data_IF_476049813301
#
_entry.id   IF_476049813301
#
_cell.length_a   1.000
_cell.length_b   1.000
_cell.length_c   1.000
_cell.angle_alpha   90.00
_cell.angle_beta   90.00
_cell.angle_gamma   90.00
#
_symmetry.space_group_name_H-M   'P 1'
#
loop_
_entity.id
_entity.type
_entity.pdbx_description
1 polymer ?
#
# COMPACT_ATOMS: atom_id res chain seq x y z
N UNK A 1 -10.99 17.73 23.21
CA UNK A 1 -12.42 16.55 23.72
C UNK A 1 -12.75 15.35 22.31
N UNK A 2 -12.72 16.04 20.99
CA UNK A 2 -12.88 15.82 19.99
C UNK A 2 -11.67 14.51 20.03
N UNK A 3 -10.55 14.78 19.79
CA UNK A 3 -9.16 14.01 19.40
C UNK A 3 -9.19 12.60 20.37
N UNK A 4 -9.61 12.97 21.98
CA UNK A 4 -9.90 11.69 23.15
C UNK A 4 -10.96 11.23 22.65
N UNK A 5 -12.32 11.31 22.12
CA UNK A 5 -13.25 10.30 21.94
C UNK A 5 -13.12 9.92 20.86
N UNK A 6 -12.11 10.00 19.95
CA UNK A 6 -11.82 9.29 18.73
C UNK A 6 -10.50 7.76 19.17
N UNK A 7 -10.27 8.00 19.99
CA UNK A 7 -9.46 6.93 21.05
C UNK A 7 -10.29 5.67 21.41
N UNK A 8 -11.63 6.30 21.75
CA UNK A 8 -12.24 5.51 22.46
C UNK A 8 -13.84 4.71 21.24
N UNK A 9 -13.78 4.58 20.26
CA UNK A 9 -14.74 4.33 19.65
C UNK A 9 -15.55 3.11 19.80
N UNK A 10 -15.05 2.07 21.31
CA UNK A 10 -15.83 0.63 21.31
C UNK A 10 -16.60 1.43 22.57
N UNK A 11 -16.65 2.63 22.95
CA UNK A 11 -17.36 3.36 24.52
C UNK A 11 -17.80 4.09 24.10
N UNK A 12 -18.14 5.00 23.29
CA UNK A 12 -18.69 5.91 22.84
C UNK A 12 -20.46 5.30 22.24
N UNK A 13 -21.20 5.97 22.46
CA UNK A 13 -22.72 5.96 22.29
C UNK A 13 -22.28 5.70 20.13
N UNK A 14 -23.52 5.36 19.77
CA UNK A 14 -23.90 5.87 18.21
C UNK A 14 -24.15 6.59 17.76
N UNK A 15 -24.35 7.99 18.46
CA UNK A 15 -25.08 8.92 18.16
C UNK A 15 -23.44 10.22 18.38
N UNK A 16 -22.90 9.53 19.26
CA UNK A 16 -21.50 10.45 19.43
C UNK A 16 -20.79 9.66 18.28
N UNK A 17 -20.66 8.34 18.38
CA UNK A 17 -19.84 8.45 17.24
C UNK A 17 -20.35 8.92 15.65
N UNK A 18 -21.17 8.70 15.23
CA UNK A 18 -21.58 9.28 13.95
C UNK A 18 -21.89 10.77 13.59
N UNK A 19 -21.69 11.41 14.63
CA UNK A 19 -21.72 13.44 14.94
C UNK A 19 -19.72 12.90 14.87
N UNK A 20 -18.91 12.24 15.54
CA UNK A 20 -17.57 11.91 15.30
C UNK A 20 -17.31 11.98 13.76
N UNK A 21 -17.82 11.16 13.49
CA UNK A 21 -17.17 10.63 11.63
C UNK A 21 -17.73 11.98 10.95
N UNK A 22 -18.99 12.57 11.21
CA UNK A 22 -19.34 14.10 10.60
C UNK A 22 -18.37 15.11 10.84
N UNK A 23 -17.97 14.94 11.95
CA UNK A 23 -16.78 15.73 12.31
C UNK A 23 -15.61 15.87 11.47
N UNK A 24 -15.62 14.49 11.61
CA UNK A 24 -14.12 14.46 10.52
C UNK A 24 -13.66 14.14 9.27
N UNK A 25 -15.08 14.36 9.08
CA UNK A 25 -15.37 14.42 6.94
C UNK A 25 -15.57 16.18 7.04
N UNK A 26 -15.86 17.23 7.97
CA UNK A 26 -15.55 18.59 7.73
C UNK A 26 -14.17 18.94 8.26
N UNK A 27 -13.53 18.31 9.43
CA UNK A 27 -11.63 18.53 9.29
C UNK A 27 -11.53 18.22 8.04
N UNK A 28 -11.62 17.29 7.27
CA UNK A 28 -10.58 17.20 5.70
C UNK A 28 -11.45 17.81 4.63
N UNK A 29 -11.78 18.09 4.40
CA UNK A 29 -13.44 19.14 3.54
C UNK A 29 -12.29 20.37 3.85
N UNK A 30 -12.83 21.01 5.29
CA UNK A 30 -12.25 22.35 5.25
C UNK A 30 -11.12 22.83 6.51
N UNK A 31 -10.10 22.08 6.60
CA UNK A 31 -8.88 21.88 7.53
C UNK A 31 -8.94 23.82 7.93
N UNK A 32 -8.73 24.87 7.04
CA UNK A 32 -8.86 26.43 8.20
C UNK A 32 -9.68 26.05 9.12
N UNK A 33 -10.69 25.44 9.16
CA UNK A 33 -12.13 25.26 10.55
C UNK A 33 -11.29 24.11 11.50
N UNK A 34 -10.47 23.28 10.88
CA UNK A 34 -9.64 22.52 12.19
C UNK A 34 -9.19 23.31 13.29
N UNK A 35 -9.64 23.55 14.65
CA UNK A 35 -9.25 24.66 15.47
C UNK A 35 -8.05 23.51 16.09
N UNK A 36 -8.09 22.33 16.07
CA UNK A 36 -6.58 21.74 16.38
C UNK A 36 -5.38 21.72 15.49
N UNK A 37 -5.47 22.03 14.23
CA UNK A 37 -4.69 21.99 13.36
C UNK A 37 -4.38 23.68 13.03
N UNK A 38 -5.14 25.03 13.02
CA UNK A 38 -5.25 26.39 12.92
C UNK A 38 -4.28 26.82 13.82
N UNK A 39 -4.22 26.20 15.38
CA UNK A 39 -3.76 26.44 16.44
C UNK A 39 -2.60 26.08 16.63
N UNK A 40 -2.34 24.93 16.13
CA UNK A 40 -0.88 24.30 16.36
C UNK A 40 -0.05 24.63 15.75
N UNK A 41 -0.58 24.71 14.52
CA UNK A 41 0.26 25.22 13.20
C UNK A 41 -0.02 26.41 12.77
N UNK A 42 -0.57 27.44 13.39
CA UNK A 42 -0.53 28.91 13.14
C UNK A 42 0.58 29.49 12.50
N UNK A 43 2.03 29.38 13.13
CA UNK A 43 2.98 30.25 12.55
C UNK A 43 3.37 30.29 10.79
N UNK A 44 3.45 28.29 10.68
CA UNK A 44 3.46 27.85 9.17
C UNK A 44 2.52 28.38 8.62
N UNK A 45 0.90 28.68 8.97
CA UNK A 45 0.00 29.00 8.19
C UNK A 45 -0.05 30.47 8.05
N UNK A 46 0.71 31.28 9.13
CA UNK A 46 0.72 32.64 8.62
C UNK A 46 2.02 33.25 8.04
N UNK A 47 3.05 32.12 7.32
CA UNK A 47 4.20 32.33 6.98
C UNK A 47 4.19 31.73 5.52
N UNK A 48 3.24 31.27 5.13
CA UNK A 48 3.08 30.12 3.81
C UNK A 48 2.06 30.22 3.46
N UNK A 49 0.96 29.98 4.38
CA UNK A 49 -0.43 29.44 3.77
C UNK A 49 -1.88 30.61 4.34
N UNK A 50 -1.31 31.91 4.44
CA UNK A 50 -2.25 33.13 4.74
C UNK A 50 -3.35 33.40 3.45
N UNK A 51 -2.68 33.23 2.41
CA UNK A 51 -3.34 33.41 1.07
C UNK A 51 -4.03 32.22 0.37
N UNK A 52 -4.20 30.85 1.18
CA UNK A 52 -4.18 29.70 0.91
C UNK A 52 -6.18 29.94 1.22
N UNK A 53 -6.82 28.98 0.84
CA UNK A 53 -8.32 29.05 0.83
C UNK A 53 -8.34 27.95 2.02
N UNK A 54 -9.37 27.48 2.70
CA UNK A 54 -9.66 27.32 4.03
C UNK A 54 -9.64 25.67 3.45
N UNK A 55 -10.28 25.31 2.53
CA UNK A 55 -9.94 23.89 1.96
C UNK A 55 -8.72 23.53 1.73
N UNK A 56 -7.67 24.31 1.39
CA UNK A 56 -6.58 24.07 0.77
C UNK A 56 -5.19 23.82 2.15
N UNK A 57 -5.39 24.76 2.98
CA UNK A 57 -4.84 24.57 4.22
C UNK A 57 -4.43 23.55 4.61
N UNK A 58 -4.31 22.55 4.50
CA UNK A 58 -3.72 21.01 4.93
C UNK A 58 -2.53 20.84 3.58
N UNK A 59 -3.15 21.08 2.82
CA UNK A 59 -2.05 20.92 1.01
C UNK A 59 -1.14 21.99 1.32
N UNK A 60 -1.28 22.91 1.48
CA UNK A 60 -0.04 24.41 1.69
C UNK A 60 0.82 23.86 2.85
N UNK A 61 0.04 23.39 4.02
CA UNK A 61 0.81 22.67 5.45
C UNK A 61 1.64 21.55 5.05
N UNK A 62 1.37 20.83 4.16
CA UNK A 62 2.26 19.55 3.62
C UNK A 62 3.15 19.56 3.00
N UNK A 63 2.84 20.69 1.49
CA UNK A 63 3.86 21.23 1.12
C UNK A 63 5.59 22.02 1.66
N UNK A 64 5.12 22.72 2.41
CA UNK A 64 6.01 23.44 3.48
C UNK A 64 6.23 22.82 4.96
N UNK A 65 5.92 21.70 5.35
CA UNK A 65 6.60 21.24 6.46
C UNK A 65 7.70 21.15 6.70
N UNK A 66 8.41 20.69 5.76
CA UNK A 66 9.79 20.33 5.35
C UNK A 66 10.44 21.97 5.18
N UNK A 67 10.24 22.91 5.11
CA UNK A 67 10.82 24.26 4.85
C UNK A 67 11.49 25.12 6.18
N UNK A 68 11.23 24.55 7.07
CA UNK A 68 11.47 25.17 8.74
C UNK A 68 12.17 24.34 9.59
N UNK A 69 12.08 24.57 11.01
CA UNK A 69 12.24 23.72 11.94
C UNK A 69 10.73 23.49 13.09
N UNK A 70 10.16 22.69 11.51
CA UNK A 70 8.37 22.99 12.06
C UNK A 70 7.96 22.35 13.53
N UNK A 71 7.23 23.05 14.44
CA UNK A 71 6.91 22.07 15.71
C UNK A 71 6.43 20.91 15.52
N UNK A 72 7.38 19.97 17.01
CA UNK A 72 6.76 18.52 16.71
C UNK A 72 4.92 18.15 16.63
N UNK A 73 4.59 19.27 17.67
CA UNK A 73 3.09 19.30 17.85
C UNK A 73 2.24 19.80 16.42
N UNK A 74 3.06 20.39 15.70
CA UNK A 74 2.10 20.87 14.49
C UNK A 74 2.63 19.77 13.45
N UNK A 75 3.43 18.73 13.32
CA UNK A 75 4.43 17.68 12.54
C UNK A 75 2.79 16.75 13.09
N UNK A 76 2.74 16.36 14.37
CA UNK A 76 1.59 15.40 14.71
C UNK A 76 0.37 15.58 14.23
N UNK A 77 -0.20 16.57 14.52
CA UNK A 77 -1.45 17.16 14.26
C UNK A 77 -1.32 17.05 12.47
N UNK A 78 -0.87 17.30 11.95
CA UNK A 78 -0.91 17.43 10.47
C UNK A 78 -0.49 15.66 9.72
N UNK A 79 0.03 15.37 10.71
CA UNK A 79 0.23 13.77 9.66
C UNK A 79 -1.08 12.96 9.99
N UNK A 80 -1.64 13.18 11.34
CA UNK A 80 -3.03 12.54 11.54
C UNK A 80 -3.52 13.11 10.80
N UNK A 81 -3.84 13.82 10.08
CA UNK A 81 -4.94 14.68 9.52
C UNK A 81 -4.70 13.87 7.79
N UNK A 82 -3.36 13.80 7.66
CA UNK A 82 -2.84 13.13 5.83
C UNK A 82 -3.59 11.66 5.92
N UNK A 83 -2.72 11.01 7.10
CA UNK A 83 -3.34 9.51 7.67
C UNK A 83 -4.83 9.27 7.77
N UNK A 84 -5.66 10.21 7.79
CA UNK A 84 -7.03 10.34 7.56
C UNK A 84 -7.35 10.27 5.91
N UNK A 85 -7.21 11.09 5.28
CA UNK A 85 -6.89 11.46 4.02
C UNK A 85 -6.47 10.57 2.95
N UNK A 86 -5.22 9.70 3.88
CA UNK A 86 -4.74 8.63 2.77
C UNK A 86 -5.07 7.21 3.19
N UNK A 87 -5.94 7.09 4.45
CA UNK A 87 -6.24 5.74 4.66
C UNK A 87 -7.52 5.72 4.11
N UNK A 88 -8.47 6.34 3.65
CA UNK A 88 -9.74 6.18 3.08
C UNK A 88 -9.82 7.07 1.86
N UNK A 89 -10.64 6.59 0.71
CA UNK A 89 -11.23 7.16 0.06
C UNK A 89 -11.99 8.37 -0.13
N UNK A 90 -13.08 8.10 0.59
CA UNK A 90 -14.15 8.59 0.98
C UNK A 90 -14.25 10.32 1.95
N UNK A 91 -12.55 10.38 2.19
CA UNK A 91 -11.98 11.91 2.38
C UNK A 91 -11.27 12.17 1.43
N UNK A 92 -11.10 11.54 0.82
CA UNK A 92 -10.13 12.19 -0.68
C UNK A 92 -11.48 12.34 -1.86
N UNK A 93 -12.23 13.43 -1.74
CA UNK A 93 -12.99 13.57 -2.89
C UNK A 93 -12.55 13.64 -4.27
N UNK A 94 -11.41 14.29 -4.45
CA UNK A 94 -10.17 14.35 -5.80
C UNK A 94 -10.12 13.56 -6.06
N UNK A 95 -9.39 12.42 -5.52
CA UNK A 95 -8.99 10.68 -5.95
C UNK A 95 -10.69 10.62 -6.34
N UNK A 96 -11.47 10.43 -5.86
CA UNK A 96 -12.62 9.34 -6.10
C UNK A 96 -13.41 10.15 -7.63
N UNK A 97 -13.49 11.47 -7.77
CA UNK A 97 -13.82 12.21 -8.66
C UNK A 97 -13.24 11.79 -10.13
N UNK A 98 -11.33 11.33 -9.73
CA UNK A 98 -11.06 11.76 -10.89
C UNK A 98 -10.27 10.40 -11.46
N UNK A 99 -10.73 9.23 -10.43
CA UNK A 99 -10.37 7.47 -10.73
C UNK A 99 -11.59 7.28 -10.51
N UNK A 100 -12.68 8.12 -10.88
CA UNK A 100 -14.30 7.01 -11.07
C UNK A 100 -14.18 5.80 -11.84
N UNK A 101 -13.58 6.14 -12.98
CA UNK A 101 -13.87 5.33 -14.09
C UNK A 101 -12.62 3.77 -13.96
N UNK A 102 -11.61 4.13 -13.10
CA UNK A 102 -10.69 3.45 -12.94
C UNK A 102 -11.01 2.69 -11.75
N UNK A 103 -11.41 2.80 -10.74
CA UNK A 103 -12.80 2.27 -9.77
C UNK A 103 -13.33 1.48 -10.02
N UNK A 104 -14.21 1.59 -11.00
CA UNK A 104 -15.36 0.87 -11.46
C UNK A 104 -14.88 -0.09 -12.95
N UNK A 105 -13.95 0.06 -13.64
CA UNK A 105 -13.23 -0.76 -14.21
C UNK A 105 -12.44 -1.68 -13.85
N UNK A 106 -11.53 -1.42 -12.22
CA UNK A 106 -10.28 -2.31 -11.77
C UNK A 106 -10.42 -2.80 -10.43
N UNK A 107 -11.68 -2.25 -9.51
CA UNK A 107 -11.38 -2.22 -8.30
C UNK A 107 -13.14 -2.43 -8.03
N UNK A 108 -13.83 -3.09 -8.46
CA UNK A 108 -15.33 -3.01 -8.50
C UNK A 108 -15.49 -4.15 -7.54
N UNK A 109 -14.41 -5.38 -7.30
CA UNK A 109 -14.78 -6.21 -6.33
C UNK A 109 -14.37 -6.20 -4.73
N UNK A 110 -13.74 -4.61 -4.63
CA UNK A 110 -13.23 -3.96 -3.26
C UNK A 110 -14.68 -3.38 -2.72
N UNK A 111 -15.68 -3.12 -3.48
CA UNK A 111 -17.11 -2.40 -3.55
C UNK A 111 -17.73 -3.43 -2.57
N UNK A 112 -17.66 -4.85 -3.09
CA UNK A 112 -18.58 -6.41 -2.71
C UNK A 112 -18.33 -6.37 -1.45
N UNK A 113 -19.36 -6.47 -0.40
CA UNK A 113 -18.92 -7.05 0.79
C UNK A 113 -18.46 -8.57 0.93
N UNK A 114 -17.57 -8.89 1.91
CA UNK A 114 -17.59 -10.52 2.36
C UNK A 114 -19.07 -10.87 3.23
N UNK A 115 -20.28 -10.49 3.08
CA UNK A 115 -21.45 -10.77 3.55
C UNK A 115 -21.54 -12.56 4.60
N UNK A 116 -20.54 -13.12 4.12
CA UNK A 116 -21.02 -14.57 4.83
C UNK A 116 -19.30 -15.44 4.80
N UNK A 117 -18.72 -15.23 6.21
CA UNK A 117 -17.63 -16.51 6.90
C UNK A 117 -17.26 -15.79 7.61
N UNK A 118 -18.37 -15.23 8.87
CA UNK A 118 -18.00 -15.75 10.26
C UNK A 118 -18.95 -16.49 11.26
N UNK A 119 -18.41 -18.11 10.78
CA UNK A 119 -18.51 -19.07 11.88
C UNK A 119 -17.48 -18.53 13.11
N UNK A 120 -17.62 -18.15 13.90
CA UNK A 120 -17.20 -17.96 15.09
C UNK A 120 -16.94 -19.28 16.08
N UNK A 121 -15.07 -19.27 15.47
CA UNK A 121 -14.77 -19.68 16.23
C UNK A 121 -14.08 -19.15 17.54
N UNK A 122 -14.86 -19.42 18.76
CA UNK A 122 -14.48 -18.85 20.16
C UNK A 122 -14.00 -20.25 20.64
N UNK A 123 -12.53 -19.60 20.86
CA UNK A 123 -11.53 -19.68 21.77
C UNK A 123 -11.85 -19.53 23.14
N UNK A 124 -12.33 -20.87 23.90
CA UNK A 124 -12.62 -20.67 25.51
C UNK A 124 -11.40 -20.19 26.08
N UNK A 125 -11.62 -18.87 26.65
CA UNK A 125 -10.71 -18.60 28.13
C UNK A 125 -11.78 -18.62 29.35
N UNK A 126 -12.08 -20.17 30.14
CA UNK A 126 -11.73 -20.06 31.52
C UNK A 126 -12.22 -18.53 32.31
N UNK A 127 -13.54 -18.33 32.82
CA UNK A 127 -13.54 -17.20 34.29
C UNK A 127 -14.38 -16.96 35.07
N UNK A 128 -14.76 -18.55 35.71
CA UNK A 128 -15.53 -18.49 36.96
C UNK A 128 -15.26 -17.21 37.57
N UNK A 129 -16.35 -16.35 38.06
CA UNK A 129 -16.96 -16.32 39.31
C UNK A 129 -18.23 -15.51 39.05
N UNK A 130 -19.20 -16.36 40.01
CA UNK A 130 -20.57 -16.41 40.82
C UNK A 130 -21.22 -15.08 40.79
N UNK A 131 -21.96 -14.60 40.91
CA UNK A 131 -22.86 -13.62 41.07
C UNK A 131 -24.80 -13.93 40.49
N UNK A 132 -25.49 -14.44 41.52
CA UNK A 132 -26.49 -14.55 41.56
C UNK A 132 -27.06 -12.97 41.13
N UNK A 133 -28.25 -12.93 40.42
CA UNK A 133 -29.33 -12.28 41.27
C UNK A 133 -30.37 -12.60 40.10
N UNK A 134 -31.56 -13.34 40.42
CA UNK A 134 -32.86 -13.17 39.48
C UNK A 134 -33.53 -11.94 39.93
N UNK A 135 -34.12 -11.49 38.70
CA UNK A 135 -35.60 -10.65 38.69
C UNK A 135 -36.04 -10.56 37.32
N UNK A 136 -37.15 -11.59 36.98
CA UNK A 136 -38.06 -11.19 35.85
C UNK A 136 -38.90 -9.73 35.96
N UNK A 137 -39.17 -9.15 35.03
CA UNK A 137 -40.31 -8.38 34.67
C UNK A 137 -40.53 -8.36 33.19
N UNK A 138 -41.63 -8.25 32.70
CA UNK A 138 -42.39 -8.48 31.25
C UNK A 138 -42.59 -7.05 30.63
N UNK A 139 -42.60 -7.00 29.41
CA UNK A 139 -43.68 -6.26 28.55
C UNK A 139 -43.32 -4.79 27.65
N UNK A 140 -42.24 -4.70 26.86
CA UNK A 140 -43.21 -3.96 25.76
C UNK A 140 -43.10 -3.07 24.80
N UNK A 141 -42.87 -3.59 23.45
CA UNK A 141 -43.34 -2.80 22.50
C UNK A 141 -42.04 -1.81 22.05
N UNK A 142 -41.37 -1.94 20.87
CA UNK A 142 -41.59 -1.41 19.32
C UNK A 142 -40.57 -2.14 18.55
N UNK A 143 -41.05 -2.19 17.38
CA UNK A 143 -40.00 -2.48 15.88
C UNK A 143 -38.91 -1.19 16.12
N UNK A 144 -37.86 -1.27 15.78
CA UNK A 144 -36.85 -0.36 14.92
C UNK A 144 -35.70 -1.39 14.67
N UNK A 145 -36.15 -1.64 13.45
CA UNK A 145 -34.79 -2.72 12.66
C UNK A 145 -34.13 -1.17 12.46
N UNK A 146 -33.34 -0.92 13.38
CA UNK A 146 -31.55 -0.18 12.83
C UNK A 146 -30.93 -1.61 12.72
N UNK A 147 -30.52 -1.89 11.91
CA UNK A 147 -29.57 -2.81 11.12
C UNK A 147 -29.09 -1.84 10.10
N UNK A 148 -27.90 -0.51 10.34
CA UNK A 148 -27.51 0.17 10.27
C UNK A 148 -25.89 0.46 10.82
N UNK A 149 -25.17 0.00 11.57
CA UNK A 149 -23.90 0.67 11.73
C UNK A 149 -22.65 -0.04 11.59
N UNK A 150 -22.18 -1.06 11.30
CA UNK A 150 -21.13 -2.07 11.27
C UNK A 150 -20.29 -2.47 9.95
N UNK A 151 -21.08 -2.15 8.71
CA UNK A 151 -20.17 -2.51 7.32
C UNK A 151 -19.27 -1.53 7.18
N UNK A 152 -19.32 -0.35 7.41
CA UNK A 152 -18.64 1.04 6.94
C UNK A 152 -17.34 1.02 7.38
N UNK A 153 -16.36 0.03 7.40
CA UNK A 153 -15.53 0.03 8.53
C UNK A 153 -14.10 0.20 7.74
N UNK A 154 -13.88 -0.54 6.07
CA UNK A 154 -12.68 -0.09 5.47
C UNK A 154 -13.09 -0.03 3.80
N UNK A 155 -14.01 0.27 3.15
CA UNK A 155 -14.57 0.16 1.96
C UNK A 155 -13.08 1.35 1.48
N UNK A 156 -13.16 2.36 2.27
CA UNK A 156 -12.34 3.60 1.21
C UNK A 156 -10.84 3.33 1.64
N UNK A 157 -10.54 2.36 2.46
CA UNK A 157 -9.40 2.02 2.26
C UNK A 157 -8.99 1.04 1.57
N UNK A 158 -9.73 -0.23 1.55
CA UNK A 158 -10.09 -1.04 0.26
C UNK A 158 -9.97 -0.43 -1.30
N UNK A 159 -10.39 0.69 -1.67
CA UNK A 159 -10.83 1.05 -3.25
C UNK A 159 -8.96 2.10 -2.82
N UNK A 160 -8.72 3.00 -2.02
CA UNK A 160 -6.93 3.36 -1.97
C UNK A 160 -5.85 2.18 -2.51
N UNK A 161 -5.81 1.21 -1.68
CA UNK A 161 -5.29 -0.04 -1.73
C UNK A 161 -4.68 -0.33 -2.79
N UNK A 162 -6.39 -1.25 -3.95
CA UNK A 162 -6.45 -1.38 -5.26
C UNK A 162 -5.70 -0.30 -5.98
N UNK A 163 -6.25 0.88 -6.33
CA UNK A 163 -5.76 1.75 -7.13
C UNK A 163 -4.11 1.78 -6.41
N UNK A 164 -3.95 1.88 -5.76
CA UNK A 164 -2.39 1.71 -5.38
C UNK A 164 -1.89 0.43 -6.37
N UNK A 165 -2.07 -0.67 -5.95
CA UNK A 165 -2.00 -1.73 -6.82
C UNK A 165 -1.58 -1.86 -8.13
N UNK A 166 -3.02 -0.86 -9.01
CA UNK A 166 -2.91 -1.15 -10.38
C UNK A 166 -2.36 -0.21 -10.90
N UNK A 167 -1.60 0.99 -9.81
CA UNK A 167 -0.64 2.27 -10.53
C UNK A 167 0.99 1.42 -10.73
N UNK A 168 0.88 0.39 -9.32
CA UNK A 168 2.14 -0.22 -9.41
C UNK A 168 2.31 -1.38 -10.32
N UNK A 169 1.18 -1.56 -10.92
CA UNK A 169 1.10 -2.74 -12.24
C UNK A 169 1.65 -2.20 -13.59
N UNK A 170 2.26 -1.95 -13.93
CA UNK A 170 2.32 -1.70 -15.83
C UNK A 170 1.68 -2.44 -16.59
N UNK A 171 1.25 -3.13 -16.45
CA UNK A 171 0.35 -3.94 -17.44
C UNK A 171 -1.61 -3.08 -17.27
N UNK A 172 -1.56 -2.44 -16.19
CA UNK A 172 -2.70 -1.89 -16.12
C UNK A 172 -2.53 -0.52 -16.49
N UNK A 173 -3.46 0.25 -17.26
CA UNK A 173 -3.32 1.94 -17.87
C UNK A 173 -4.48 2.27 -16.67
N UNK A 174 -3.78 3.25 -16.00
CA UNK A 174 -4.87 3.97 -15.15
C UNK A 174 -5.09 5.35 -15.97
N UNK A 175 -6.14 6.12 -15.97
CA UNK A 175 -6.74 7.53 -16.57
C UNK A 175 -5.50 8.59 -16.46
N UNK A 176 -4.87 9.73 -16.86
CA UNK A 176 -3.83 10.54 -16.39
C UNK A 176 -4.59 11.31 -15.06
N UNK A 177 -5.28 11.66 -14.95
CA UNK A 177 -6.28 12.24 -13.70
C UNK A 177 -5.99 11.52 -12.53
N UNK A 178 -6.32 10.48 -12.65
CA UNK A 178 -6.29 9.23 -11.29
C UNK A 178 -5.06 9.15 -11.01
N UNK A 179 -4.27 8.94 -12.26
CA UNK A 179 -2.66 8.61 -11.94
C UNK A 179 -1.80 10.09 -11.11
N UNK A 180 -2.49 11.50 -11.62
CA UNK A 180 -2.12 12.23 -10.77
C UNK A 180 -1.96 12.44 -9.07
N UNK A 181 -3.66 12.01 -9.12
CA UNK A 181 -4.07 11.77 -7.99
C UNK A 181 -3.11 10.82 -7.36
N UNK A 182 -3.33 9.92 -7.52
CA UNK A 182 -2.51 8.81 -6.67
C UNK A 182 -1.03 9.39 -6.73
N UNK A 183 -0.20 9.80 -7.36
CA UNK A 183 1.21 10.50 -7.15
C UNK A 183 1.02 11.06 -5.65
N UNK A 184 -0.19 12.51 -5.91
CA UNK A 184 -0.59 12.35 -4.55
C UNK A 184 -1.23 12.05 -3.40
N UNK A 185 -1.35 10.87 -3.26
CA UNK A 185 -1.49 9.98 -2.10
C UNK A 185 -0.39 9.42 -1.71
N UNK A 186 0.24 9.20 -3.04
CA UNK A 186 1.25 7.74 -2.61
C UNK A 186 2.69 8.75 -2.14
N UNK A 187 3.16 10.28 -2.30
CA UNK A 187 3.94 11.15 -1.77
C UNK A 187 3.42 11.69 -0.40
N UNK A 188 2.22 11.48 -0.42
CA UNK A 188 1.99 12.45 0.96
C UNK A 188 2.20 10.94 2.00
N UNK A 189 2.20 9.68 1.70
CA UNK A 189 2.32 8.74 2.61
C UNK A 189 3.71 8.66 2.56
N UNK A 190 4.89 9.22 2.00
CA UNK A 190 6.35 9.52 2.01
C UNK A 190 7.11 9.93 3.24
N UNK A 191 5.68 11.68 3.67
CA UNK A 191 5.78 12.22 4.81
C UNK A 191 6.17 11.68 6.08
N UNK A 192 5.85 10.62 6.53
CA UNK A 192 5.97 9.47 7.19
C UNK A 192 5.44 8.16 7.07
N UNK A 193 6.19 7.25 7.84
CA UNK A 193 5.82 5.95 7.19
C UNK A 193 4.63 5.25 8.23
N UNK A 194 4.10 6.40 9.03
CA UNK A 194 2.91 5.96 9.53
C UNK A 194 1.46 6.13 8.76
N UNK A 195 1.76 7.31 7.55
CA UNK A 195 0.96 7.68 6.96
C UNK A 195 0.66 6.57 5.81
N UNK A 196 1.50 5.59 5.77
CA UNK A 196 1.63 4.32 4.86
C UNK A 196 0.83 3.36 6.14
N UNK A 197 -0.50 3.31 6.42
CA UNK A 197 -1.11 2.39 7.66
C UNK A 197 -0.64 0.84 7.49
N UNK A 198 -1.20 0.68 6.02
CA UNK A 198 -0.64 -0.90 5.72
C UNK A 198 0.54 -1.21 5.76
N UNK A 199 1.49 -0.52 5.18
CA UNK A 199 3.14 -0.74 5.45
C UNK A 199 3.64 -0.69 7.15
N UNK A 200 3.04 0.49 7.81
CA UNK A 200 3.60 0.56 9.31
C UNK A 200 3.00 -0.88 9.91
N UNK A 201 1.60 -1.16 9.96
CA UNK A 201 1.17 -2.09 10.38
C UNK A 201 2.14 -3.50 9.97
N UNK A 202 2.16 -3.88 8.79
CA UNK A 202 2.47 -5.56 8.40
C UNK A 202 4.50 -5.15 8.87
N UNK A 203 5.29 -3.90 8.91
CA UNK A 203 6.31 -3.74 9.16
C UNK A 203 6.85 -3.01 10.67
N UNK A 204 6.08 -3.03 11.48
CA UNK A 204 5.86 -2.23 12.40
C UNK A 204 7.19 -2.29 13.47
N UNK A 205 7.76 -3.70 13.63
CA UNK A 205 8.18 -4.31 14.32
C UNK A 205 9.52 -4.32 13.91
N UNK A 206 10.06 -4.75 12.81
CA UNK A 206 11.14 -4.22 11.67
C UNK A 206 11.30 -2.74 12.23
N UNK A 207 10.37 -1.74 11.83
CA UNK A 207 10.39 -0.63 11.59
C UNK A 207 11.01 -0.14 12.99
N UNK A 208 10.55 -0.53 14.61
CA UNK A 208 11.35 -0.26 15.81
C UNK A 208 12.24 -0.34 16.02
N UNK A 209 12.75 -2.03 15.55
CA UNK A 209 14.06 -2.48 16.18
C UNK A 209 15.31 -2.30 14.93
N UNK A 210 15.29 -2.29 13.62
CA UNK A 210 16.58 -2.34 12.50
C UNK A 210 16.17 -0.90 12.16
N UNK A 211 15.12 -0.09 12.08
CA UNK A 211 15.24 1.11 11.23
C UNK A 211 14.98 2.54 12.26
N UNK A 212 15.72 2.19 13.30
CA UNK A 212 15.31 3.76 14.46
C UNK A 212 16.57 4.38 13.73
N UNK A 213 16.51 5.52 14.24
CA UNK A 213 17.49 7.08 13.72
C UNK A 213 17.60 7.43 12.21
N UNK A 214 17.34 6.21 11.33
CA UNK A 214 17.16 6.49 9.74
C UNK A 214 15.90 6.57 8.93
N UNK A 215 16.26 6.74 7.82
CA UNK A 215 14.77 6.85 7.18
C UNK A 215 14.54 5.31 7.12
N UNK A 216 12.71 5.73 7.40
CA UNK A 216 12.27 3.96 7.68
C UNK A 216 12.15 3.44 6.45
N UNK A 217 11.86 4.21 5.41
CA UNK A 217 11.59 3.92 3.70
C UNK A 217 12.70 3.02 3.29
N UNK A 218 13.65 3.92 3.17
CA UNK A 218 15.50 3.14 2.73
C UNK A 218 15.89 2.05 3.42
N UNK A 219 15.81 2.33 4.54
CA UNK A 219 15.54 1.16 5.52
C UNK A 219 15.25 0.21 5.44
N UNK A 220 13.97 0.08 5.25
CA UNK A 220 13.20 -1.22 4.83
C UNK A 220 13.43 -1.89 3.13
N UNK A 221 13.65 -0.76 2.30
CA UNK A 221 14.24 -1.11 1.21
C UNK A 221 15.63 -1.81 1.02
N UNK A 222 16.65 -1.74 1.94
CA UNK A 222 18.03 -2.16 2.15
C UNK A 222 17.59 -3.33 2.58
N UNK A 223 17.31 -3.78 3.38
CA UNK A 223 16.56 -4.70 4.29
C UNK A 223 15.83 -5.76 3.08
N UNK A 224 14.90 -5.31 2.51
CA UNK A 224 14.24 -6.36 1.21
C UNK A 224 15.34 -6.45 0.29
N UNK A 225 16.14 -5.57 -0.49
CA UNK A 225 17.16 -6.22 -1.17
C UNK A 225 18.33 -6.90 -0.48
N UNK A 226 18.61 -6.95 0.65
CA UNK A 226 19.70 -8.00 1.75
C UNK A 226 18.87 -8.99 1.73
N UNK A 227 17.74 -9.59 1.38
CA UNK A 227 16.87 -10.91 2.09
C UNK A 227 16.63 -10.75 3.32
N UNK A 228 16.67 -9.80 4.11
CA UNK A 228 17.12 -9.70 5.36
C UNK A 228 15.27 -9.77 6.20
N UNK A 229 14.55 -9.25 4.99
CA UNK A 229 13.00 -9.01 5.63
C UNK A 229 12.73 -10.60 6.04
N UNK A 230 12.29 -11.10 6.86
CA UNK A 230 11.53 -12.24 6.90
C UNK A 230 10.07 -12.25 7.34
N UNK A 231 9.70 -11.62 7.71
CA UNK A 231 8.02 -11.43 7.97
C UNK A 231 7.61 -10.95 6.18
N UNK A 232 6.61 -12.26 6.03
CA UNK A 232 6.64 -12.19 4.56
C UNK A 232 5.26 -11.04 3.95
N UNK A 233 4.44 -10.42 5.07
CA UNK A 233 3.64 -9.78 5.11
C UNK A 233 3.96 -8.19 4.87
N UNK A 234 5.32 -7.74 5.95
CA UNK A 234 6.30 -6.56 5.75
C UNK A 234 6.82 -6.71 4.01
N UNK A 235 7.47 -7.61 3.57
CA UNK A 235 7.87 -8.06 2.38
C UNK A 235 7.18 -7.89 1.56
N UNK A 236 5.34 -8.31 1.33
CA UNK A 236 4.64 -7.44 0.18
C UNK A 236 4.90 -6.41 0.48
N UNK A 237 4.30 -5.94 1.21
CA UNK A 237 4.19 -4.07 1.59
C UNK A 237 5.35 -3.05 0.94
N UNK A 238 6.62 -3.55 1.46
CA UNK A 238 7.86 -2.87 0.73
C UNK A 238 8.08 -3.22 -0.34
N UNK A 239 7.62 -4.48 -1.12
CA UNK A 239 7.46 -4.91 -2.49
C UNK A 239 6.07 -3.72 -2.94
N UNK A 240 5.37 -3.40 -2.87
CA UNK A 240 4.09 -2.73 -3.35
C UNK A 240 4.98 -1.17 -3.85
N UNK A 241 5.60 -0.75 -2.58
CA UNK A 241 6.10 0.50 -2.52
C UNK A 241 7.24 0.72 -3.53
N UNK A 242 8.25 -0.33 -3.37
CA UNK A 242 9.00 -0.70 -4.87
C UNK A 242 8.22 -0.39 -6.27
N UNK A 243 7.49 -1.36 -6.45
CA UNK A 243 7.03 -1.54 -7.39
C UNK A 243 6.13 0.27 -7.80
N UNK A 244 5.26 0.62 -6.96
CA UNK A 244 4.71 2.06 -7.12
C UNK A 244 6.09 3.03 -7.38
N UNK A 245 7.27 2.67 -6.77
CA UNK A 245 8.33 3.73 -7.30
C UNK A 245 9.01 3.33 -8.70
N UNK A 246 8.80 2.51 -9.15
CA UNK A 246 8.98 1.77 -10.47
C UNK A 246 7.90 2.09 -11.52
N UNK A 247 6.12 2.32 -11.07
CA UNK A 247 5.56 2.92 -12.38
C UNK A 247 5.53 4.50 -12.28
N UNK A 248 6.55 5.79 -11.49
CA UNK A 248 6.56 6.90 -11.57
C UNK A 248 7.49 6.90 -11.04
N UNK A 249 8.90 7.96 -11.73
CA UNK A 249 10.10 8.58 -10.78
C UNK A 249 9.24 9.83 -10.16
N UNK A 250 8.44 10.24 -10.09
CA UNK A 250 7.67 11.27 -9.56
C UNK A 250 7.76 10.31 -8.10
N UNK A 251 7.11 9.61 -7.64
CA UNK A 251 7.02 8.87 -6.69
C UNK A 251 8.24 8.53 -6.00
N UNK A 252 9.38 8.25 -6.28
CA UNK A 252 10.59 8.28 -5.76
C UNK A 252 11.46 9.43 -5.31
N UNK A 253 11.26 10.31 -4.19
CA UNK A 253 11.76 11.33 -3.50
C UNK A 253 13.42 11.29 -4.22
N UNK A 254 13.92 10.34 -4.11
CA UNK A 254 15.86 10.45 -4.17
C UNK A 254 15.83 10.56 -5.53
N UNK A 255 14.94 9.60 -6.51
CA UNK A 255 15.39 9.83 -8.10
C UNK A 255 14.79 10.98 -8.67
N UNK A 256 13.68 11.54 -8.42
CA UNK A 256 12.98 12.00 -8.87
C UNK A 256 13.69 13.77 -8.89
N UNK A 257 14.15 13.84 -7.21
CA UNK A 257 15.12 15.24 -7.33
C UNK A 257 16.65 14.71 -7.89
N UNK A 258 17.23 13.96 -8.09
CA UNK A 258 18.19 13.43 -8.93
C UNK A 258 18.08 14.27 -10.49
N UNK A 259 17.46 13.73 -10.76
CA UNK A 259 16.94 13.34 -12.10
C UNK A 259 15.77 14.76 -12.76
N UNK A 260 15.23 16.04 -11.68
CA UNK A 260 14.65 16.81 -12.35
C UNK A 260 15.00 17.47 -13.35
N UNK A 261 15.89 17.86 -14.13
CA UNK A 261 16.77 18.60 -14.98
C UNK A 261 16.75 17.77 -16.44
N UNK A 262 17.23 16.56 -15.61
CA UNK A 262 17.17 15.32 -16.62
C UNK A 262 15.57 14.80 -17.51
N UNK A 263 14.68 14.91 -16.73
CA UNK A 263 13.43 14.40 -17.35
C UNK A 263 13.20 15.75 -18.25
N UNK A 264 12.82 17.29 -17.61
CA UNK A 264 12.35 18.06 -18.26
C UNK A 264 13.24 17.98 -20.00
N UNK A 265 14.75 18.08 -20.01
CA UNK A 265 15.53 17.71 -21.06
C UNK A 265 15.25 16.76 -21.76
N UNK A 266 14.87 15.91 -21.80
CA UNK A 266 15.30 14.59 -22.70
C UNK A 266 13.53 13.72 -22.63
N UNK A 267 12.63 14.13 -21.61
CA UNK A 267 11.43 13.32 -21.32
C UNK A 267 10.57 13.98 -20.58
N UNK A 268 10.03 15.20 -21.15
CA UNK A 268 9.03 16.46 -21.08
C UNK A 268 8.25 16.24 -21.77
N UNK A 269 8.06 15.51 -22.54
CA UNK A 269 6.66 14.76 -23.48
C UNK A 269 6.02 13.43 -23.75
N UNK A 270 7.29 12.82 -22.57
CA UNK A 270 6.75 11.78 -21.88
C UNK A 270 5.83 11.89 -21.10
N UNK A 271 5.08 10.81 -21.04
CA UNK A 271 3.59 10.77 -20.43
C UNK A 271 4.05 10.13 -18.73
N UNK A 272 3.19 10.54 -17.77
CA UNK A 272 3.73 10.31 -16.11
C UNK A 272 2.99 8.74 -16.48
N UNK A 273 3.23 7.96 -15.09
CA UNK A 273 2.76 6.93 -15.04
C UNK A 273 3.42 5.42 -16.01
N UNK A 274 2.90 3.95 -15.88
CA UNK A 274 3.58 2.98 -16.30
C UNK A 274 5.25 3.07 -16.36
N UNK A 275 5.65 4.21 -15.66
CA UNK A 275 7.41 3.54 -15.93
C UNK A 275 7.60 4.03 -16.97
N UNK A 276 6.76 5.18 -18.13
CA UNK A 276 7.16 5.38 -19.39
C UNK A 276 8.47 6.53 -19.21
N UNK A 277 8.24 7.59 -18.22
CA UNK A 277 9.39 8.50 -18.08
C UNK A 277 11.00 7.56 -17.46
N UNK A 278 10.69 6.93 -16.97
CA UNK A 278 11.88 5.91 -16.30
C UNK A 278 12.47 5.34 -16.99
N UNK A 279 11.28 5.02 -18.31
CA UNK A 279 12.26 3.78 -19.91
C UNK A 279 12.81 4.90 -20.71
N UNK A 280 12.70 6.39 -20.74
CA UNK A 280 13.18 7.29 -21.18
C UNK A 280 14.01 7.51 -20.71
N UNK A 281 14.26 7.50 -19.77
CA UNK A 281 15.79 7.98 -18.97
C UNK A 281 16.83 6.92 -18.85
N UNK A 282 16.12 6.05 -18.97
CA UNK A 282 16.98 4.53 -18.79
C UNK A 282 17.62 4.69 -20.27
N UNK A 283 16.68 4.35 -21.14
CA UNK A 283 17.25 4.82 -22.93
C UNK A 283 18.58 6.24 -22.98
N UNK A 284 18.10 7.13 -22.25
CA UNK A 284 19.11 8.36 -22.00
C UNK A 284 20.10 8.29 -20.95
N UNK A 285 20.67 7.40 -20.64
CA UNK A 285 21.11 7.18 -19.53
C UNK A 285 22.48 7.76 -19.20
N UNK A 286 23.25 7.50 -20.86
CA UNK A 286 24.60 7.79 -20.97
C UNK A 286 24.82 9.64 -20.94
N UNK A 287 23.35 10.42 -21.40
CA UNK A 287 23.32 11.75 -21.40
C UNK A 287 23.03 12.69 -20.35
N UNK A 288 22.39 11.96 -19.91
CA UNK A 288 21.36 12.41 -17.94
C UNK A 288 22.90 12.90 -17.30
N UNK A 289 22.72 13.44 -16.40
CA UNK A 289 23.63 13.98 -15.26
C UNK A 289 23.94 12.94 -14.37
N UNK A 290 25.25 12.76 -14.16
CA UNK A 290 26.04 11.74 -13.31
C UNK A 290 25.31 11.42 -11.73
N UNK A 291 24.71 12.47 -11.08
CA UNK A 291 23.60 12.37 -10.24
C UNK A 291 22.76 11.41 -10.47
N UNK A 292 21.84 11.65 -11.45
CA UNK A 292 21.19 11.51 -12.02
C UNK A 292 20.93 9.12 -12.52
N UNK A 293 22.32 9.42 -13.25
CA UNK A 293 23.16 8.24 -13.85
C UNK A 293 22.99 7.30 -12.35
N UNK A 294 23.82 7.88 -11.19
CA UNK A 294 24.32 7.28 -10.37
C UNK A 294 22.74 6.30 -9.41
N UNK A 295 21.66 7.22 -8.77
CA UNK A 295 20.78 6.61 -8.43
C UNK A 295 19.62 5.85 -9.66
N UNK A 296 19.97 6.28 -10.69
CA UNK A 296 18.96 5.33 -11.90
C UNK A 296 19.72 3.87 -11.32
N UNK A 297 20.87 3.63 -11.89
CA UNK A 297 21.23 2.50 -11.86
C UNK A 297 21.26 1.43 -10.58
N UNK A 298 21.56 2.70 -9.65
CA UNK A 298 20.96 1.97 -8.17
C UNK A 298 19.56 1.34 -7.67
N UNK A 299 18.50 2.19 -8.46
CA UNK A 299 17.00 1.38 -8.61
C UNK A 299 16.73 0.48 -9.39
N UNK A 300 17.63 0.65 -10.29
CA UNK A 300 17.42 -0.67 -11.44
C UNK A 300 17.34 -1.75 -11.09
N UNK A 301 18.80 -2.38 -9.94
CA UNK A 301 19.42 -3.16 -9.30
C UNK A 301 18.40 -3.70 -8.13
N UNK A 302 17.90 -2.71 -7.75
CA UNK A 302 16.83 -2.69 -6.85
C UNK A 302 15.29 -3.34 -7.32
N UNK A 303 14.97 -2.69 -8.52
CA UNK A 303 13.77 -3.53 -9.52
C UNK A 303 14.28 -4.86 -10.02
N UNK A 304 15.07 -5.04 -10.24
CA UNK A 304 15.91 -6.59 -10.37
C UNK A 304 15.47 -7.61 -9.74
N UNK A 305 15.64 -7.22 -8.11
CA UNK A 305 15.57 -7.70 -6.90
C UNK A 305 14.10 -8.55 -6.78
N UNK A 306 12.83 -8.07 -7.10
CA UNK A 306 11.35 -7.89 -7.53
C UNK A 306 11.05 -8.56 -8.54
N UNK A 307 11.38 -8.55 -9.93
CA UNK A 307 11.11 -9.01 -11.31
C UNK A 307 11.09 -10.83 -11.16
N UNK A 308 12.43 -11.25 -9.97
CA UNK A 308 12.97 -12.78 -10.19
C UNK A 308 11.48 -13.55 -9.58
N UNK A 309 10.86 -12.72 -8.54
CA UNK A 309 9.06 -13.35 -8.38
C UNK A 309 7.93 -13.38 -9.22
N UNK A 310 8.29 -12.19 -9.98
CA UNK A 310 6.94 -11.97 -11.26
C UNK A 310 7.19 -12.86 -12.49
N UNK A 311 8.67 -13.22 -12.67
CA UNK A 311 9.20 -13.65 -13.90
C UNK A 311 8.02 -14.92 -13.92
N UNK A 312 7.86 -15.84 -12.89
CA UNK A 312 7.59 -17.09 -12.85
C UNK A 312 5.68 -17.36 -13.07
N UNK A 313 5.28 -16.16 -12.77
CA UNK A 313 3.85 -15.86 -12.28
C UNK A 313 3.54 -15.14 -13.68
N UNK A 314 4.00 -14.41 -14.41
CA UNK A 314 4.10 -13.57 -15.42
C UNK A 314 4.36 -14.60 -16.87
N UNK A 315 5.33 -15.24 -16.84
CA UNK A 315 5.70 -16.28 -17.92
C UNK A 315 4.45 -17.26 -17.88
N UNK A 316 3.59 -17.91 -16.97
CA UNK A 316 2.83 -18.55 -16.87
C UNK A 316 1.55 -17.91 -17.02
N UNK A 317 1.04 -16.81 -16.95
CA UNK A 317 0.21 -15.93 -17.61
C UNK A 317 0.51 -15.99 -19.00
N UNK A 318 1.28 -15.47 -19.57
CA UNK A 318 1.69 -14.86 -20.95
C UNK A 318 1.47 -16.31 -21.78
N UNK A 319 1.92 -17.52 -21.45
CA UNK A 319 1.64 -19.23 -22.20
C UNK A 319 0.28 -18.88 -21.97
N UNK A 320 -0.64 -19.27 -20.35
CA UNK A 320 -2.17 -19.96 -20.64
C UNK A 320 -2.79 -18.60 -21.23
N UNK A 321 -2.46 -17.57 -21.53
CA UNK A 321 -3.43 -16.33 -22.61
C UNK A 321 -2.39 -16.47 -24.06
N UNK A 322 -1.78 -16.99 -24.35
CA UNK A 322 -1.28 -17.15 -25.79
C UNK A 322 -2.48 -17.84 -26.46
N UNK A 323 -2.19 -17.56 -28.12
CA UNK A 323 -3.58 -18.19 -28.99
C UNK A 323 -2.46 -19.48 -29.37
N UNK A 324 -1.28 -19.59 -28.68
CA UNK A 324 -0.57 -20.90 -29.06
C UNK A 324 -0.81 -21.68 -27.75
N UNK A 325 -1.34 -21.72 -26.69
CA UNK A 325 -1.50 -22.23 -25.74
C UNK A 325 -1.46 -23.82 -25.26
N UNK A 326 -2.15 -24.37 -26.44
CA UNK A 326 -1.71 -25.75 -26.67
C UNK A 326 -0.43 -26.26 -26.99
N UNK A 327 0.46 -25.94 -27.51
CA UNK A 327 1.27 -26.25 -28.43
C UNK A 327 2.35 -26.18 -26.98
N UNK A 328 2.67 -24.91 -26.09
CA UNK A 328 3.41 -25.14 -24.87
C UNK A 328 2.80 -25.97 -24.17
N UNK A 329 1.52 -26.81 -24.02
CA UNK A 329 1.47 -27.66 -23.11
C UNK A 329 1.68 -28.98 -23.34
N UNK A 330 2.06 -28.88 -24.72
CA UNK A 330 2.62 -30.08 -25.52
C UNK A 330 3.59 -30.20 -25.38
N UNK A 331 4.58 -29.57 -25.79
CA UNK A 331 5.64 -29.50 -25.04
C UNK A 331 5.84 -29.67 -23.85
N UNK A 332 5.74 -29.00 -22.66
CA UNK A 332 5.67 -28.97 -20.94
C UNK A 332 5.82 -30.58 -20.68
N UNK A 333 4.00 -31.31 -21.59
CA UNK A 333 4.06 -32.60 -21.05
C UNK A 333 5.06 -33.46 -21.92
N UNK A 334 5.47 -33.05 -22.95
CA UNK A 334 6.87 -33.78 -23.43
C UNK A 334 7.66 -33.98 -23.08
N UNK A 335 8.24 -32.82 -22.67
CA UNK A 335 9.35 -32.73 -21.44
C UNK A 335 9.27 -33.94 -20.09
N UNK A 336 8.47 -34.10 -19.71
CA UNK A 336 7.93 -34.40 -18.07
C UNK A 336 7.74 -36.10 -18.78
N UNK A 337 7.56 -36.16 -19.74
CA UNK A 337 7.40 -37.50 -20.73
C UNK A 337 8.80 -38.20 -20.70
N UNK A 338 9.97 -36.84 -21.00
CA UNK A 338 11.19 -37.38 -21.35
C UNK A 338 11.87 -37.66 -19.70
N UNK A 339 11.58 -36.54 -19.11
CA UNK A 339 12.05 -36.92 -17.98
C UNK A 339 11.54 -38.41 -16.91
N UNK A 340 10.27 -38.39 -16.94
CA UNK A 340 9.99 -39.81 -16.41
C UNK A 340 10.40 -40.84 -17.16
N UNK A 341 10.41 -41.21 -18.54
CA UNK A 341 11.45 -42.45 -19.37
C UNK A 341 12.48 -42.03 -18.97
N UNK A 342 13.24 -41.44 -18.93
CA UNK A 342 14.67 -41.40 -18.09
C UNK A 342 14.77 -42.03 -16.77
N UNK A 343 14.07 -41.26 -15.91
CA UNK A 343 13.65 -41.71 -14.17
C UNK A 343 13.41 -43.47 -14.81
N UNK A 344 12.48 -43.73 -15.99
CA UNK A 344 12.27 -45.04 -16.01
C UNK A 344 12.94 -46.32 -15.66
N UNK A 345 14.20 -45.41 -17.13
CA UNK A 345 15.29 -46.19 -17.35
C UNK A 345 16.62 -46.13 -16.57
N UNK A 346 16.60 -44.98 -15.66
CA UNK A 346 17.75 -44.86 -14.55
C UNK A 346 17.48 -46.02 -13.41
N UNK A 347 15.81 -46.52 -13.21
CA UNK A 347 15.43 -47.34 -12.19
C UNK A 347 16.06 -48.48 -11.90
N UNK A 348 16.53 -49.29 -13.39
CA UNK A 348 17.40 -50.66 -12.93
C UNK A 348 18.84 -50.18 -12.74
N UNK A 349 19.50 -49.03 -12.75
CA UNK A 349 20.81 -48.70 -12.34
C UNK A 349 20.93 -48.36 -11.11
N UNK A 350 19.36 -47.41 -10.43
CA UNK A 350 19.60 -47.29 -8.94
C UNK A 350 19.38 -48.83 -8.19
N UNK A 351 18.80 -49.68 -9.05
CA UNK A 351 18.91 -51.07 -8.31
C UNK A 351 19.59 -52.20 -8.05
N UNK A 352 20.59 -52.06 -9.57
CA UNK A 352 21.61 -52.52 -9.34
C UNK A 352 23.01 -51.97 -8.09
N UNK A 353 22.78 -50.26 -7.82
CA UNK A 353 23.85 -49.77 -6.92
C UNK A 353 23.56 -50.31 -5.60
N UNK A 354 22.26 -50.65 -5.02
CA UNK A 354 21.79 -50.94 -3.98
C UNK A 354 21.84 -52.30 -3.80
N UNK A 355 21.78 -53.31 -4.95
CA UNK A 355 22.48 -54.86 -4.07
C UNK A 355 23.94 -54.90 -4.18
N UNK A 356 24.91 -54.13 -4.93
CA UNK A 356 26.34 -54.13 -5.05
C UNK A 356 26.70 -53.65 -3.32
N UNK A 357 25.98 -52.89 -2.70
CA UNK A 357 26.04 -52.55 -1.52
C UNK A 357 25.58 -53.56 -0.28
N UNK A 358 24.58 -54.18 -0.44
CA UNK A 358 24.01 -55.19 0.05
C UNK A 358 25.14 -57.04 0.32
N UNK A 359 25.80 -56.94 -1.07
CA UNK A 359 26.90 -57.76 -0.90
C UNK A 359 27.97 -57.59 -0.24
N UNK A 360 28.46 -55.87 0.31
CA UNK A 360 29.50 -55.81 0.96
C UNK A 360 29.42 -55.76 2.34
N UNK A 361 28.29 -55.92 3.02
CA UNK A 361 27.55 -55.86 4.30
C UNK A 361 27.25 -56.76 4.93
N UNK A 362 27.29 -58.26 4.06
CA UNK A 362 26.96 -59.89 4.72
C UNK A 362 28.65 -60.21 4.50
#
# INVERSE_FOLDING_TARGET
ITDCLKTYHKKVSAACYARLRKRQKLDVVLPGTDYSLTTKCAPLIQKYCANEKKQNILLCLRRNINQDNTPSICRNVLYRRLMILNSDARFNKGLIENCQNDIDRHCQNEIIDDDDNDDDESDDDDDNNNANDNNNNNNDDKNDKDTDDIQDRDMGGRIIGCLRSKYANTQVELEPKCITELIDVIQTSKLDIEIDIKLYQKCKIIINTNCTGVDKEDCLKLLYQKHLLQDSGCREEVRRIIKEGQADIHVDSALSSACQFDIIKYCNDVPIGSGKQLQCLIKKSKSVTKACQSILSKRQELWRSISHVDDIDDLARQIVNSDNKVYFYAVIIAVLFVIFIIGCLCRPCFRYRRMKNYKRTN
#
